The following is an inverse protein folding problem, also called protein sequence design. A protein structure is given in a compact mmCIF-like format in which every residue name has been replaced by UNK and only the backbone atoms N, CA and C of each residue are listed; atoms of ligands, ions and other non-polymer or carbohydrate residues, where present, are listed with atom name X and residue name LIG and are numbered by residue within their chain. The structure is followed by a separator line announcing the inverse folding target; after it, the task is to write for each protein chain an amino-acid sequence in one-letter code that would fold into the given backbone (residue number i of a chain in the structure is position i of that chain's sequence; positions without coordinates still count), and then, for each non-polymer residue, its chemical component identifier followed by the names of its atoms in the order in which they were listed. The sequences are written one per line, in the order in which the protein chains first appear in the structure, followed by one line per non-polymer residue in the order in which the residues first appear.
data_IF_867536094696
#
_entry.id   IF_867536094696
#
_cell.length_a   1.000
_cell.length_b   1.000
_cell.length_c   1.000
_cell.angle_alpha   90.00
_cell.angle_beta   90.00
_cell.angle_gamma   90.00
#
_symmetry.space_group_name_H-M   'P 1'
#
loop_
_entity.id
_entity.type
_entity.pdbx_description
1 polymer ?
#
# COMPACT_ATOMS: atom_id res chain seq x y z
N UNK A 1 -13.64 9.97 -26.80
CA UNK A 1 -13.16 11.38 -26.70
C UNK A 1 -12.35 10.99 -25.16
N UNK A 2 -10.78 11.62 -25.90
CA UNK A 2 -9.66 11.08 -25.02
C UNK A 2 -9.47 12.73 -24.16
N UNK A 3 -9.73 12.42 -23.13
CA UNK A 3 -9.52 13.38 -21.65
C UNK A 3 -7.87 13.79 -22.15
N UNK A 4 -7.61 15.16 -21.87
CA UNK A 4 -6.17 15.58 -21.79
C UNK A 4 -5.57 15.17 -20.81
N UNK A 5 -4.41 14.84 -20.66
CA UNK A 5 -3.76 14.57 -19.50
C UNK A 5 -4.17 15.57 -18.71
N UNK A 6 -4.35 15.57 -17.11
CA UNK A 6 -4.68 16.63 -15.92
C UNK A 6 -3.53 17.04 -15.66
N UNK A 7 -2.62 18.30 -15.95
CA UNK A 7 -1.16 18.66 -16.04
C UNK A 7 -1.08 19.49 -14.71
N UNK A 8 -0.61 18.76 -13.77
CA UNK A 8 -0.34 19.67 -12.27
C UNK A 8 1.19 20.23 -12.53
N UNK A 9 0.78 21.87 -12.65
CA UNK A 9 2.22 22.98 -12.38
C UNK A 9 2.06 23.08 -11.04
N UNK A 10 2.87 22.73 -9.81
CA UNK A 10 3.13 23.05 -8.39
C UNK A 10 4.58 24.26 -8.55
N UNK A 11 4.40 25.59 -8.18
CA UNK A 11 5.61 25.91 -8.12
C UNK A 11 5.62 26.15 -6.78
N UNK A 12 7.15 25.62 -6.36
CA UNK A 12 7.80 25.46 -4.90
C UNK A 12 8.61 27.03 -4.75
N UNK A 13 8.55 27.57 -3.33
CA UNK A 13 9.30 29.12 -3.36
C UNK A 13 10.87 28.30 -3.27
N UNK A 14 11.25 27.20 -2.66
CA UNK A 14 12.32 26.79 -2.45
C UNK A 14 12.38 25.10 -2.71
N UNK A 15 13.24 24.69 -3.36
CA UNK A 15 13.80 23.28 -3.27
C UNK A 15 13.89 23.05 -1.85
N UNK A 16 14.09 23.47 -0.78
CA UNK A 16 14.22 23.34 0.71
C UNK A 16 13.04 22.89 1.17
N UNK A 17 11.64 22.99 0.61
CA UNK A 17 10.73 22.22 1.19
C UNK A 17 10.36 20.63 0.36
N UNK A 18 10.99 20.66 -0.45
CA UNK A 18 10.55 19.13 -1.39
C UNK A 18 11.10 18.21 -0.28
N UNK A 19 10.36 17.01 -0.05
CA UNK A 19 10.87 15.87 0.57
C UNK A 19 10.77 14.50 -0.49
N UNK A 20 11.54 13.99 -0.81
CA UNK A 20 11.48 12.96 -1.48
C UNK A 20 11.67 11.74 -0.68
N UNK A 21 11.10 10.54 -0.91
CA UNK A 21 10.48 9.48 -0.17
C UNK A 21 10.67 8.38 -1.34
N UNK A 22 11.07 7.45 -1.68
CA UNK A 22 12.24 6.15 -3.00
C UNK A 22 13.50 6.31 -2.79
N UNK A 23 14.27 5.91 -4.17
CA UNK A 23 13.53 4.97 -4.80
C UNK A 23 12.55 3.83 -4.01
N UNK A 24 11.59 3.50 -4.41
CA UNK A 24 11.05 2.07 -4.33
C UNK A 24 10.85 1.14 -5.47
N UNK A 25 11.01 0.01 -5.49
CA UNK A 25 10.69 -1.13 -6.45
C UNK A 25 8.98 -1.40 -6.24
N UNK A 26 8.56 -0.75 -7.55
CA UNK A 26 7.29 -1.28 -7.73
C UNK A 26 6.92 -2.47 -8.44
N UNK A 27 5.94 -3.10 -7.96
CA UNK A 27 5.29 -4.27 -8.49
C UNK A 27 4.13 -4.67 -8.50
N UNK A 28 3.46 -5.48 -9.44
CA UNK A 28 2.25 -5.67 -9.59
C UNK A 28 1.86 -7.37 -9.74
N UNK A 29 0.38 -7.41 -9.27
CA UNK A 29 -0.06 -8.65 -9.83
C UNK A 29 -0.35 -8.95 -11.07
N UNK A 30 0.96 -10.55 -11.17
CA UNK A 30 0.97 -10.67 -13.30
C UNK A 30 -0.54 -10.94 -13.56
N UNK A 31 -1.46 -11.38 -13.13
CA UNK A 31 -2.83 -11.82 -13.85
C UNK A 31 -3.73 -11.62 -12.91
N UNK A 32 -5.20 -10.78 -13.26
CA UNK A 32 -6.08 -10.62 -12.77
C UNK A 32 -7.25 -12.32 -12.40
N UNK A 33 -6.88 -13.05 -13.16
CA UNK A 33 -7.22 -14.31 -13.23
C UNK A 33 -6.68 -15.38 -12.00
N UNK A 34 -5.44 -14.68 -11.81
CA UNK A 34 -4.27 -15.74 -11.28
C UNK A 34 -4.52 -15.56 -9.83
N UNK A 35 -4.73 -16.52 -8.70
CA UNK A 35 -4.87 -16.35 -7.33
C UNK A 35 -3.76 -16.79 -6.25
N UNK A 36 -3.26 -16.53 -5.38
CA UNK A 36 -2.12 -16.75 -4.59
C UNK A 36 -3.09 -18.45 -4.06
N UNK A 37 -2.04 -19.18 -3.79
CA UNK A 37 -2.75 -20.87 -2.91
C UNK A 37 -2.70 -20.15 -1.22
N UNK A 38 -3.48 -20.11 -1.12
CA UNK A 38 -3.71 -20.23 1.00
C UNK A 38 -3.47 -21.75 1.34
N UNK A 39 -2.09 -21.37 2.43
CA UNK A 39 -2.05 -22.23 3.31
C UNK A 39 -2.51 -21.79 4.84
N UNK A 40 -2.32 -20.99 5.50
CA UNK A 40 -3.26 -20.70 7.02
C UNK A 40 -4.27 -19.60 6.66
N UNK A 41 -5.52 -19.37 7.19
CA UNK A 41 -6.47 -18.71 6.63
C UNK A 41 -6.02 -17.71 7.81
N UNK A 42 -5.55 -16.07 7.09
CA UNK A 42 -5.32 -14.91 7.55
C UNK A 42 -6.82 -14.76 8.34
N UNK A 43 -7.43 -14.26 9.19
CA UNK A 43 -8.35 -13.61 9.26
C UNK A 43 -8.37 -11.83 9.17
N UNK A 44 -9.82 -12.11 8.62
CA UNK A 44 -10.12 -10.43 8.46
C UNK A 44 -10.47 -9.29 9.55
N UNK A 45 -9.96 -8.22 9.47
CA UNK A 45 -9.52 -7.42 10.94
C UNK A 45 -10.67 -6.66 10.72
N UNK A 46 -11.32 -6.02 11.63
CA UNK A 46 -12.52 -4.78 11.76
C UNK A 46 -12.43 -4.00 12.63
N UNK A 47 -13.20 -3.07 13.12
CA UNK A 47 -12.79 -1.92 14.11
C UNK A 47 -12.20 -2.48 15.14
N UNK A 48 -12.58 -3.44 15.93
CA UNK A 48 -12.22 -3.66 17.46
C UNK A 48 -11.07 -4.66 17.17
N UNK A 49 -10.75 -5.33 16.39
CA UNK A 49 -9.40 -5.80 15.81
C UNK A 49 -8.15 -5.05 15.72
N UNK A 50 -8.56 -3.74 14.47
CA UNK A 50 -7.46 -2.84 14.28
C UNK A 50 -6.98 -2.21 15.63
N UNK A 51 -7.67 -2.22 16.79
CA UNK A 51 -7.43 -1.70 18.19
C UNK A 51 -5.96 -2.25 18.87
N UNK A 52 -6.43 -4.09 18.84
CA UNK A 52 -5.73 -4.86 19.04
C UNK A 52 -4.26 -5.10 18.36
N UNK A 53 -4.01 -4.24 17.26
CA UNK A 53 -2.66 -3.73 16.20
C UNK A 53 -1.87 -2.83 17.58
N UNK A 54 -2.10 -2.09 18.44
CA UNK A 54 -1.30 -1.03 19.14
C UNK A 54 -0.15 -1.99 19.44
N UNK A 55 0.06 -3.17 19.82
CA UNK A 55 1.06 -4.20 20.38
C UNK A 55 1.91 -4.37 19.45
N UNK A 56 1.72 -4.25 18.11
CA UNK A 56 2.36 -4.42 16.35
C UNK A 56 2.96 -3.14 16.48
N UNK A 57 2.40 -2.18 16.69
CA UNK A 57 2.80 -0.87 16.37
C UNK A 57 4.13 -0.57 17.12
N UNK A 58 3.88 -0.65 18.45
CA UNK A 58 4.62 -0.81 19.55
C UNK A 58 6.24 -1.23 19.62
N UNK A 59 5.89 -2.42 18.66
CA UNK A 59 7.34 -3.24 19.16
C UNK A 59 8.35 -2.79 17.85
N UNK A 60 7.95 -1.98 16.84
CA UNK A 60 8.79 -1.67 16.33
C UNK A 60 7.74 -0.48 14.96
N UNK A 61 8.00 0.48 15.60
CA UNK A 61 6.95 1.68 15.34
C UNK A 61 7.09 2.17 14.02
N UNK A 62 8.75 2.59 13.64
CA UNK A 62 9.49 2.94 12.51
C UNK A 62 8.85 2.09 11.34
N UNK A 63 8.82 0.40 11.10
CA UNK A 63 8.56 -0.05 10.07
C UNK A 63 6.90 -0.22 10.32
N UNK A 64 6.31 -0.33 11.39
CA UNK A 64 4.28 0.13 10.94
C UNK A 64 4.41 0.95 10.52
N UNK A 65 4.89 2.17 10.39
CA UNK A 65 4.68 3.73 9.67
C UNK A 65 5.12 3.24 8.21
N UNK A 66 6.08 2.54 8.15
CA UNK A 66 6.67 2.27 6.92
C UNK A 66 5.61 1.35 5.83
N UNK A 67 5.11 0.21 6.92
CA UNK A 67 3.84 -0.40 6.64
C UNK A 67 2.77 0.26 5.76
N UNK A 68 2.72 1.28 6.59
CA UNK A 68 1.59 2.42 6.31
C UNK A 68 -0.13 1.86 6.49
N UNK A 69 -0.25 1.01 7.06
CA UNK A 69 -1.69 0.89 7.93
C UNK A 69 -2.38 1.64 8.10
N UNK A 70 -2.98 2.05 8.08
CA UNK A 70 -4.06 3.07 8.22
C UNK A 70 -5.62 2.43 8.03
N UNK A 71 -6.38 3.38 9.40
CA UNK A 71 -7.79 2.93 9.58
C UNK A 71 -8.55 2.50 8.53
N UNK A 72 -8.49 3.54 7.08
CA UNK A 72 -9.25 2.80 6.33
C UNK A 72 -9.09 1.74 5.82
N UNK A 73 -7.72 0.91 5.87
CA UNK A 73 -7.21 -0.11 5.01
C UNK A 73 -8.50 -1.26 5.33
N UNK A 74 -8.15 -2.33 4.01
CA UNK A 74 -8.90 -3.59 4.77
C UNK A 74 -7.67 -4.61 5.04
N UNK A 75 -7.49 -4.52 6.27
CA UNK A 75 -6.86 -5.76 7.07
C UNK A 75 -7.16 -6.50 7.28
N UNK A 76 -6.12 -7.90 7.17
CA UNK A 76 -5.91 -9.81 6.85
C UNK A 76 -4.85 -9.54 8.13
N UNK A 77 -5.38 -10.58 9.24
CA UNK A 77 -4.26 -10.83 10.49
C UNK A 77 -4.02 -12.36 10.71
N UNK A 78 -2.43 -12.67 11.22
CA UNK A 78 -2.67 -14.42 11.57
C UNK A 78 -2.27 -14.06 12.91
N UNK A 79 -2.70 -15.23 13.60
CA UNK A 79 -2.58 -15.03 14.81
C UNK A 79 -1.62 -16.56 15.15
N UNK A 80 -0.62 -16.14 16.51
CA UNK A 80 0.33 -16.88 17.10
C UNK A 80 0.20 -16.86 18.70
N UNK A 81 -0.45 -17.82 19.48
CA UNK A 81 -0.41 -17.87 20.54
C UNK A 81 -1.63 -16.93 21.18
N UNK A 82 -2.64 -16.93 19.98
CA UNK A 82 -3.85 -15.76 20.82
C UNK A 82 -3.18 -14.28 19.91
N UNK A 83 -1.93 -14.15 19.77
CA UNK A 83 -2.04 -12.25 19.72
C UNK A 83 -1.80 -12.68 17.84
N UNK A 84 -2.28 -11.25 17.53
CA UNK A 84 -2.19 -10.88 15.81
C UNK A 84 -0.70 -10.70 15.69
N UNK A 85 0.54 -11.39 14.92
CA UNK A 85 1.44 -11.74 14.73
C UNK A 85 2.24 -11.00 13.34
N UNK A 86 1.14 -11.00 12.83
CA UNK A 86 1.66 -11.12 11.12
C UNK A 86 0.36 -10.31 10.70
N UNK A 87 0.19 -9.32 9.67
CA UNK A 87 -0.83 -8.38 9.01
C UNK A 87 -0.40 -8.14 7.49
N UNK A 88 -1.44 -8.06 6.92
CA UNK A 88 -1.36 -7.28 5.40
C UNK A 88 -2.35 -6.78 5.57
N UNK A 89 -2.74 -5.54 4.78
CA UNK A 89 -4.21 -5.03 3.92
C UNK A 89 -3.54 -3.96 2.67
N UNK A 90 -4.54 -3.65 2.64
CA UNK A 90 -4.39 -2.69 0.71
C UNK A 90 -5.33 -1.61 1.48
N UNK A 91 -4.86 -0.12 1.06
CA UNK A 91 -5.63 0.91 0.74
C UNK A 91 -6.11 0.99 -0.81
N UNK A 92 -7.79 1.41 -0.97
CA UNK A 92 -7.57 1.89 -2.51
C UNK A 92 -7.34 2.90 -2.79
N UNK A 93 -6.81 2.70 -3.86
CA UNK A 93 -6.11 4.34 -4.54
C UNK A 93 -7.06 4.54 -6.15
N UNK A 94 -6.96 5.15 -6.66
CA UNK A 94 -7.48 6.14 -7.70
C UNK A 94 -7.15 4.50 -9.10
N UNK A 95 -8.26 4.83 -9.85
CA UNK A 95 -7.82 3.74 -11.32
C UNK A 95 -7.87 2.54 -10.80
N UNK A 96 -8.29 2.06 -9.54
CA UNK A 96 -8.71 0.57 -9.36
C UNK A 96 -7.74 -0.12 -8.64
N UNK A 97 -6.97 0.64 -8.21
CA UNK A 97 -5.18 -0.18 -7.44
C UNK A 97 -5.91 -0.46 -6.00
N UNK A 98 -5.39 -1.43 -5.54
CA UNK A 98 -5.09 -1.84 -4.15
C UNK A 98 -3.63 -1.92 -4.25
N UNK A 99 -3.36 -0.99 -3.22
CA UNK A 99 -2.40 -0.86 -2.50
C UNK A 99 -1.50 -1.37 -1.35
N UNK A 100 -1.35 -2.28 -1.28
CA UNK A 100 -0.39 -3.38 -0.21
C UNK A 100 0.27 -2.80 0.86
N UNK A 101 -0.37 -3.06 2.08
CA UNK A 101 0.58 -2.90 3.15
C UNK A 101 0.62 -4.37 4.08
N UNK A 102 1.93 -4.18 4.63
CA UNK A 102 1.93 -5.65 5.27
C UNK A 102 3.59 -5.35 6.64
N UNK A 103 2.91 -5.56 7.60
CA UNK A 103 4.18 -6.11 8.65
C UNK A 103 3.76 -7.12 9.42
N UNK A 104 5.23 -7.60 9.79
CA UNK A 104 5.07 -9.02 10.87
C UNK A 104 6.36 -8.45 12.09
N UNK A 105 5.60 -8.94 13.24
CA UNK A 105 5.99 -8.88 14.14
C UNK A 105 7.91 -9.76 14.34
N UNK A 106 8.74 -8.43 14.98
CA UNK A 106 10.20 -9.23 14.51
C UNK A 106 10.26 -10.70 14.96
N UNK A 107 10.12 -10.61 16.33
CA UNK A 107 10.08 -12.18 16.74
C UNK A 107 9.21 -13.33 15.84
N UNK A 108 8.30 -13.08 14.90
CA UNK A 108 7.77 -14.32 13.98
C UNK A 108 8.25 -14.00 13.01
N UNK A 109 9.25 -13.44 12.41
CA UNK A 109 9.57 -13.31 11.32
C UNK A 109 10.34 -14.93 10.89
N UNK A 110 10.40 -15.21 9.15
CA UNK A 110 10.76 -16.33 8.62
C UNK A 110 9.98 -17.43 8.63
N UNK A 111 8.92 -17.50 9.50
CA UNK A 111 7.62 -18.57 9.20
C UNK A 111 6.79 -18.56 8.52
N UNK A 112 6.53 -17.58 7.41
CA UNK A 112 5.71 -17.47 6.19
C UNK A 112 4.24 -16.62 6.61
N UNK A 113 4.00 -16.44 8.07
CA UNK A 113 3.08 -15.65 8.52
C UNK A 113 2.88 -14.22 7.41
N UNK A 114 3.76 -13.42 7.43
CA UNK A 114 3.48 -12.26 6.33
C UNK A 114 2.84 -12.76 5.07
N UNK A 115 3.72 -13.54 4.76
CA UNK A 115 2.97 -14.23 2.78
C UNK A 115 1.52 -14.39 3.02
N UNK A 116 1.33 -15.21 4.34
CA UNK A 116 -0.32 -15.66 4.03
C UNK A 116 -1.18 -14.69 4.52
N UNK A 117 -1.14 -13.81 5.38
CA UNK A 117 -1.24 -12.34 5.48
C UNK A 117 -1.40 -11.62 3.74
N UNK A 118 -0.73 -11.34 3.66
CA UNK A 118 -0.64 -11.00 2.32
C UNK A 118 -1.04 -11.31 1.14
N UNK A 119 -1.30 -12.98 1.00
CA UNK A 119 -2.04 -13.76 -0.07
C UNK A 119 -3.24 -13.22 0.44
N UNK A 120 -3.76 -13.33 1.35
CA UNK A 120 -5.55 -13.14 2.09
C UNK A 120 -6.10 -11.50 1.29
N UNK A 121 -4.52 -10.86 1.52
CA UNK A 121 -5.40 -9.25 0.95
C UNK A 121 -5.69 -9.63 -0.24
N UNK A 122 -4.46 -9.83 -1.17
CA UNK A 122 -4.07 -9.84 -2.80
C UNK A 122 -5.63 -10.90 -2.93
N UNK A 123 -5.78 -11.89 -2.58
CA UNK A 123 -7.34 -12.41 -2.93
C UNK A 123 -8.30 -11.49 -2.51
N UNK A 124 -8.43 -11.02 -1.56
CA UNK A 124 -9.71 -9.92 -1.25
C UNK A 124 -9.99 -8.95 -2.14
N UNK A 125 -8.53 -8.07 -2.70
CA UNK A 125 -8.62 -6.96 -3.48
C UNK A 125 -8.75 -7.84 -5.18
N UNK A 126 -8.12 -8.63 -5.16
CA UNK A 126 -8.89 -9.06 -6.55
C UNK A 126 -10.45 -9.47 -6.83
N UNK A 127 -11.10 -9.93 -5.72
CA UNK A 127 -12.26 -10.54 -5.75
C UNK A 127 -13.06 -8.81 -5.52
N UNK A 128 -12.51 -7.89 -4.94
CA UNK A 128 -13.16 -6.25 -5.52
C UNK A 128 -12.74 -5.75 -6.93
N UNK A 129 -12.07 -6.68 -7.73
CA UNK A 129 -11.92 -6.06 -8.92
C UNK A 129 -10.53 -5.17 -8.83
N UNK A 130 -9.82 -4.77 -7.99
CA UNK A 130 -8.75 -3.92 -7.89
C UNK A 130 -7.24 -5.04 -8.52
N UNK A 131 -6.70 -3.73 -8.96
CA UNK A 131 -5.33 -4.32 -9.44
C UNK A 131 -4.27 -4.05 -8.10
N UNK A 132 -3.87 -5.27 -7.91
CA UNK A 132 -2.90 -5.21 -6.39
C UNK A 132 -1.47 -4.38 -6.78
N UNK A 133 -0.94 -3.84 -6.08
CA UNK A 133 0.20 -3.06 -6.80
C UNK A 133 1.16 -3.25 -4.95
N UNK A 134 2.51 -3.56 -5.14
CA UNK A 134 2.82 -3.45 -4.09
C UNK A 134 4.87 -2.77 -4.46
N UNK A 135 4.71 -1.83 -3.37
CA UNK A 135 6.10 -1.30 -3.08
C UNK A 135 7.05 -1.70 -1.87
N UNK A 136 8.16 -1.47 -2.25
CA UNK A 136 8.96 -1.93 -1.40
C UNK A 136 10.67 -0.69 -1.36
N UNK A 137 11.02 -0.09 -0.31
CA UNK A 137 11.87 0.71 -0.88
C UNK A 137 13.12 0.61 -0.73
N UNK A 138 13.89 0.76 -1.17
CA UNK A 138 14.89 0.49 -1.96
C UNK A 138 16.09 0.49 -0.10
N UNK A 139 16.88 -0.93 0.05
CA UNK A 139 17.55 -1.20 1.19
C UNK A 139 16.80 -2.12 1.57
N UNK A 140 15.29 -2.40 1.46
CA UNK A 140 14.44 -2.91 2.55
C UNK A 140 13.79 -4.77 1.48
N UNK A 141 15.13 -5.21 1.53
CA UNK A 141 15.48 -6.78 0.89
C UNK A 141 14.32 -7.29 1.62
N UNK A 142 14.08 -7.23 2.90
CA UNK A 142 13.08 -8.41 3.38
C UNK A 142 11.42 -8.41 2.78
N UNK A 143 11.07 -7.09 2.32
CA UNK A 143 9.76 -6.68 1.52
C UNK A 143 9.80 -7.11 0.37
N UNK A 144 10.92 -6.78 -0.36
CA UNK A 144 11.06 -6.99 -1.78
C UNK A 144 11.16 -8.60 -1.86
N UNK A 145 12.11 -9.10 -1.08
CA UNK A 145 11.80 -11.42 -1.31
C UNK A 145 10.46 -11.72 -1.19
N UNK A 146 9.76 -10.68 0.22
CA UNK A 146 8.30 -11.56 0.18
C UNK A 146 7.45 -11.03 -1.06
N UNK A 147 7.97 -10.09 -1.66
CA UNK A 147 7.00 -9.63 -2.50
C UNK A 147 6.71 -10.54 -3.84
N UNK A 148 8.44 -11.05 -3.80
CA UNK A 148 8.79 -12.09 -4.86
C UNK A 148 8.19 -13.25 -4.60
N UNK A 149 8.41 -13.78 -3.39
CA UNK A 149 7.80 -15.41 -3.40
C UNK A 149 6.28 -15.55 -3.45
N UNK A 150 5.22 -14.38 -2.83
CA UNK A 150 3.62 -14.68 -3.12
C UNK A 150 3.33 -14.55 -4.37
N UNK A 151 4.75 -14.28 -5.55
CA UNK A 151 4.05 -14.07 -7.02
C UNK A 151 4.09 -12.31 -7.19
N UNK A 152 4.25 -11.61 -7.05
CA UNK A 152 4.59 -10.50 -7.66
C UNK A 152 5.86 -10.10 -8.35
N UNK A 153 5.67 -9.72 -9.81
CA UNK A 153 6.21 -9.16 -10.90
C UNK A 153 6.43 -7.88 -10.63
N UNK A 154 7.58 -7.59 -10.46
CA UNK A 154 8.57 -6.17 -10.41
C UNK A 154 8.20 -5.57 -12.07
N UNK A 155 7.63 -4.18 -11.75
CA UNK A 155 8.08 -3.31 -13.09
C UNK A 155 8.92 -1.80 -13.33
N UNK A 156 9.45 -2.02 -11.65
CA UNK A 156 10.40 -0.96 -12.17
C UNK A 156 10.55 -0.36 -10.78
N UNK A 157 10.31 1.09 -10.88
CA UNK A 157 11.29 1.98 -9.60
C UNK A 157 10.54 3.52 -9.66
N UNK A 158 10.16 3.54 -8.36
CA UNK A 158 9.23 4.97 -8.40
C UNK A 158 10.31 5.71 -7.36
N UNK A 159 10.23 7.25 -7.30
CA UNK A 159 9.87 8.08 -6.43
C UNK A 159 8.69 8.99 -6.19
N UNK A 160 8.28 8.93 -4.75
CA UNK A 160 7.40 10.48 -4.61
C UNK A 160 8.18 11.66 -3.81
N UNK A 161 7.41 12.79 -4.38
CA UNK A 161 7.95 14.62 -4.20
C UNK A 161 6.91 14.37 -3.30
N UNK A 162 6.80 14.76 -2.00
CA UNK A 162 6.27 15.26 -1.26
C UNK A 162 6.44 16.81 -1.52
N UNK A 163 5.82 18.20 -2.08
CA UNK A 163 5.54 19.49 -1.99
C UNK A 163 5.29 19.72 -0.62
N UNK A 164 4.96 20.57 0.36
CA UNK A 164 4.62 21.42 1.52
C UNK A 164 4.35 22.87 0.46
N UNK A 165 3.07 23.04 -0.05
CA UNK A 165 2.74 24.10 -0.35
C UNK A 165 2.11 25.16 1.00
N UNK A 166 2.46 26.45 0.87
CA UNK A 166 1.65 27.29 1.42
C UNK A 166 0.02 27.22 1.07
N UNK A 167 -0.32 27.48 2.82
CA UNK A 167 -1.57 27.27 2.21
C UNK A 167 -2.96 28.10 1.20
N UNK A 168 -2.38 29.24 1.10
CA UNK A 168 -2.25 30.42 0.09
C UNK A 168 -2.07 29.99 -1.35
N UNK A 169 -1.41 29.07 -1.92
CA UNK A 169 -1.24 28.07 -3.25
C UNK A 169 -1.58 27.18 -3.96
N UNK A 170 -2.71 26.87 -3.29
CA UNK A 170 -3.91 25.49 -3.76
C UNK A 170 -5.23 25.98 -4.32
N UNK A 171 -5.08 26.71 -5.28
CA UNK A 171 -6.83 26.99 -5.38
C UNK A 171 -7.14 25.99 -6.58
N UNK A 172 -8.56 25.12 -5.79
CA UNK A 172 -8.66 23.99 -6.02
C UNK A 172 -9.61 24.25 -7.26
N UNK A 173 -9.05 24.63 -8.64
CA UNK A 173 -9.63 24.49 -9.82
C UNK A 173 -11.30 24.02 -9.67
N UNK A 174 -12.40 23.87 -9.59
CA UNK A 174 -12.89 23.02 -10.24
C UNK A 174 -13.33 22.58 -11.45
N UNK A 175 -13.10 21.26 -11.44
CA UNK A 175 -12.96 21.14 -13.54
C UNK A 175 -14.53 21.80 -14.13
N UNK A 176 -14.34 22.86 -14.49
CA UNK A 176 -15.25 23.84 -15.30
C UNK A 176 -15.76 22.75 -16.23
N UNK A 177 -17.06 22.64 -16.52
CA UNK A 177 -17.54 21.97 -17.44
C UNK A 177 -16.97 22.28 -18.49
N UNK A 178 -16.62 21.18 -19.72
CA UNK A 178 -16.69 21.36 -21.02
C UNK A 178 -17.75 22.24 -21.39
N UNK A 179 -18.02 23.59 -21.84
CA UNK A 179 -18.91 23.91 -22.39
C UNK A 179 -18.86 23.22 -24.10
N UNK A 180 -19.62 22.86 -24.28
CA UNK A 180 -20.50 22.49 -25.43
C UNK A 180 -20.91 23.18 -26.46
N UNK A 181 -20.10 23.71 -27.33
CA UNK A 181 -20.23 24.42 -28.47
C UNK A 181 -19.32 25.75 -29.01
N UNK A 182 -18.95 25.43 -30.64
CA UNK A 182 -20.25 25.04 -31.54
C UNK A 182 -19.24 24.60 -32.91
#
# INVERSE_FOLDING_TARGET
MERAPRRYVASCVSIHSLEVRGPAYLAYWPTPSSRPPLGAQAESLDGDDLASLESLRDVAPAEWEEAGIGSDSRVFGLRAGGQIVAVAGYERWSGGIAQLQVFCHPGHRRRGLAAESLKAAIRHALADNLLPQYRARDGNAASLALAKRVGFVEYGWMATVLVRLPNSAVQRTEARDACPGR
#
